data_IF_960608078703
#
_entry.id   IF_960608078703
#
_cell.length_a   1.000
_cell.length_b   1.000
_cell.length_c   1.000
_cell.angle_alpha   90.00
_cell.angle_beta   90.00
_cell.angle_gamma   90.00
#
_symmetry.space_group_name_H-M   'P 1'
#
loop_
_entity.id
_entity.type
_entity.pdbx_description
1 polymer ?
#
# COMPACT_ATOMS: atom_id res chain seq x y z
N UNK A 1 9.25 -16.48 4.18
CA UNK A 1 7.85 -15.77 3.98
C UNK A 1 7.38 -14.81 4.82
N UNK A 2 7.43 -14.06 4.70
CA UNK A 2 7.06 -12.49 4.64
C UNK A 2 6.12 -11.74 3.90
N UNK A 3 6.03 -11.71 2.80
CA UNK A 3 5.41 -11.10 1.52
C UNK A 3 4.07 -10.77 2.45
N UNK A 4 2.96 -11.86 2.86
CA UNK A 4 1.54 -12.12 2.81
C UNK A 4 1.39 -10.69 3.82
N UNK A 5 2.32 -10.31 4.41
CA UNK A 5 2.03 -9.81 6.30
C UNK A 5 2.02 -8.25 6.14
N UNK A 6 2.92 -8.00 4.86
CA UNK A 6 3.43 -6.73 4.19
C UNK A 6 2.10 -6.06 3.71
N UNK A 7 1.68 -6.72 2.73
CA UNK A 7 0.81 -6.13 1.21
C UNK A 7 -0.63 -6.48 2.76
N UNK A 8 -0.72 -6.89 3.78
CA UNK A 8 -2.37 -6.74 4.72
C UNK A 8 -1.97 -5.51 5.25
N UNK A 9 -0.91 -5.23 6.05
CA UNK A 9 -0.68 -3.82 6.73
C UNK A 9 -0.74 -2.85 6.46
N UNK A 10 -0.50 -2.91 4.52
CA UNK A 10 -0.81 -1.69 3.94
C UNK A 10 -1.88 -1.03 3.85
N UNK A 11 -2.69 -2.34 3.14
CA UNK A 11 -4.01 -2.49 3.02
C UNK A 11 -5.42 -1.89 3.95
N UNK A 12 -4.96 -2.45 5.30
CA UNK A 12 -5.59 -2.07 6.20
C UNK A 12 -4.98 -0.80 6.60
N UNK A 13 -3.60 -0.04 6.83
CA UNK A 13 -3.43 1.34 6.86
C UNK A 13 -4.19 2.35 5.94
N UNK A 14 -3.99 2.14 4.45
CA UNK A 14 -4.53 3.31 3.88
C UNK A 14 -5.96 2.76 3.35
N UNK A 15 -7.14 2.22 3.58
CA UNK A 15 -8.38 1.72 3.94
C UNK A 15 -8.40 2.96 5.50
N UNK A 16 -7.91 2.77 6.63
CA UNK A 16 -8.36 3.52 7.49
C UNK A 16 -7.72 4.77 7.77
N UNK A 17 -6.85 5.15 6.92
CA UNK A 17 -6.11 6.67 6.62
C UNK A 17 -7.47 7.44 5.41
N UNK A 18 -7.98 6.84 4.30
CA UNK A 18 -8.63 7.24 3.42
C UNK A 18 -10.24 7.17 4.09
N UNK A 19 -10.50 6.55 4.89
CA UNK A 19 -11.91 6.36 5.41
C UNK A 19 -12.16 7.45 6.37
N UNK A 20 -10.67 8.23 6.81
CA UNK A 20 -10.74 9.19 7.99
C UNK A 20 -11.31 10.37 7.41
N UNK A 21 -10.61 10.85 6.33
CA UNK A 21 -10.70 11.50 4.95
C UNK A 21 -12.56 11.56 4.52
N UNK A 22 -13.19 13.18 4.85
CA UNK A 22 -14.15 13.46 3.92
C UNK A 22 -14.36 13.32 2.71
N UNK A 23 -15.37 13.45 2.41
CA UNK A 23 -15.66 13.32 1.22
C UNK A 23 -15.61 14.32 -0.10
N UNK A 24 -15.33 15.47 -0.11
CA UNK A 24 -14.89 16.69 -0.30
C UNK A 24 -13.38 16.48 -0.64
N UNK A 25 -12.54 15.90 0.66
CA UNK A 25 -11.26 16.14 0.19
C UNK A 25 -10.85 14.24 -0.15
N UNK A 26 -11.80 13.57 -0.27
CA UNK A 26 -11.33 12.28 -1.44
C UNK A 26 -11.61 12.77 -2.58
N UNK A 27 -12.61 13.20 -3.23
CA UNK A 27 -12.82 14.47 -4.03
C UNK A 27 -12.28 15.25 -4.98
N UNK A 28 -11.35 16.06 -3.61
CA UNK A 28 -9.99 16.84 -4.10
C UNK A 28 -8.84 16.43 -4.71
N UNK A 29 -8.54 14.91 -4.20
CA UNK A 29 -7.45 14.21 -4.82
C UNK A 29 -8.00 13.04 -5.98
N UNK A 30 -9.33 13.34 -6.20
CA UNK A 30 -10.11 12.36 -7.13
C UNK A 30 -9.89 11.02 -7.14
N UNK A 31 -10.52 10.84 -5.81
CA UNK A 31 -10.48 9.51 -4.91
C UNK A 31 -12.29 9.89 -4.88
N UNK A 32 -13.07 8.38 -5.31
CA UNK A 32 -14.21 7.72 -5.23
C UNK A 32 -14.02 7.32 -3.86
N UNK A 33 -15.07 7.29 -2.60
CA UNK A 33 -15.21 5.99 -1.58
C UNK A 33 -15.28 5.05 -1.82
N UNK A 34 -15.90 4.55 -2.78
CA UNK A 34 -16.20 3.16 -3.20
C UNK A 34 -14.87 2.55 -4.03
N UNK A 35 -13.74 3.61 -4.29
CA UNK A 35 -12.42 3.13 -4.87
C UNK A 35 -11.22 2.87 -3.89
N UNK A 36 -11.53 3.13 -2.58
CA UNK A 36 -10.77 3.05 -1.76
C UNK A 36 -9.97 1.39 -1.36
N UNK A 37 -11.01 0.70 -1.33
CA UNK A 37 -10.60 -0.60 -1.42
C UNK A 37 -10.05 -0.92 -2.47
N UNK A 38 -10.00 -1.11 -4.07
CA UNK A 38 -9.03 -1.42 -4.77
C UNK A 38 -7.64 -0.55 -4.61
N UNK A 39 -7.89 0.86 -4.84
CA UNK A 39 -6.36 1.59 -4.05
C UNK A 39 -6.00 1.27 -3.11
N UNK A 40 -6.32 0.77 -2.30
CA UNK A 40 -5.31 -0.10 -1.14
C UNK A 40 -4.71 -1.31 -1.35
N UNK A 41 -5.72 -2.05 -1.90
CA UNK A 41 -4.87 -3.42 -2.58
C UNK A 41 -3.62 -2.73 -3.43
N UNK A 42 -3.92 -2.40 -4.84
CA UNK A 42 -2.35 -1.58 -5.79
C UNK A 42 -1.48 -1.37 -4.82
N UNK A 43 -1.72 -0.22 -3.97
CA UNK A 43 -0.34 0.20 -3.07
C UNK A 43 -0.22 -0.84 -1.99
N UNK A 44 -0.74 -1.83 -1.76
CA UNK A 44 -0.16 -3.04 -0.92
C UNK A 44 0.61 -3.58 -1.62
N UNK A 45 0.19 -4.23 -2.96
CA UNK A 45 0.73 -5.03 -4.15
C UNK A 45 2.50 -4.36 -4.14
N UNK A 46 2.12 -3.36 -5.06
CA UNK A 46 3.38 -2.20 -4.95
C UNK A 46 4.26 -2.03 -4.38
N UNK A 47 3.13 -2.07 -2.76
CA UNK A 47 4.68 -1.79 -1.65
C UNK A 47 5.52 -3.28 -1.01
N UNK A 48 4.63 -4.18 -1.04
CA UNK A 48 5.18 -5.64 -0.79
C UNK A 48 6.36 -5.99 -2.22
N UNK A 49 5.85 -5.77 -3.42
CA UNK A 49 7.24 -5.68 -4.72
C UNK A 49 8.19 -5.01 -4.39
N UNK A 50 7.64 -3.54 -4.26
CA UNK A 50 9.20 -2.65 -3.77
C UNK A 50 10.03 -3.44 -2.33
N UNK A 51 9.45 -3.47 -1.31
CA UNK A 51 9.75 -4.16 -0.52
C UNK A 51 11.08 -5.44 -1.00
N UNK A 52 10.20 -6.32 -1.49
CA UNK A 52 11.32 -7.78 -2.15
C UNK A 52 11.95 -7.35 -2.89
N UNK A 53 11.91 -5.78 -3.70
CA UNK A 53 13.28 -5.26 -4.16
C UNK A 53 14.36 -4.94 -4.10
N UNK A 54 13.69 -4.37 -2.86
CA UNK A 54 14.46 -3.89 -1.63
C UNK A 54 15.60 -5.00 -0.89
N UNK A 55 14.82 -5.98 -0.32
CA UNK A 55 15.08 -7.36 -0.10
C UNK A 55 16.29 -7.97 -0.93
N UNK A 56 16.16 -8.26 -1.85
CA UNK A 56 16.67 -8.78 -3.01
C UNK A 56 18.02 -8.20 -3.28
N UNK A 57 18.26 -6.70 -3.56
CA UNK A 57 19.28 -6.24 -3.73
C UNK A 57 20.15 -5.20 -2.47
N UNK A 58 19.90 -5.95 -1.08
CA UNK A 58 20.38 -5.45 0.18
C UNK A 58 21.11 -7.12 0.63
N UNK A 59 21.04 -8.31 -0.40
CA UNK A 59 21.26 -9.52 -0.70
C UNK A 59 23.00 -9.46 -1.45
N UNK A 60 23.06 -8.11 -2.05
CA UNK A 60 24.31 -7.87 -3.24
C UNK A 60 25.43 -7.09 -2.45
N UNK A 61 25.59 -6.90 -1.30
CA UNK A 61 26.42 -5.88 -0.60
C UNK A 61 27.27 -6.81 0.53
N UNK A 62 28.15 -7.52 0.24
CA UNK A 62 28.76 -8.51 0.52
C UNK A 62 29.78 -9.57 0.09
N UNK A 63 31.38 -8.54 -1.09
CA UNK A 63 32.00 -8.89 -1.59
C UNK A 63 33.64 -8.08 -1.16
#
# INVERSE_FOLDING_TARGET
MARPLVSYYWKRRTIRELSRLEDHRLEDIGVARADIPAIAEDLAREEASAWARRAAGANGFGG
#
